data_IF_358962944385
#
_entry.id   IF_358962944385
#
_cell.length_a   1.000
_cell.length_b   1.000
_cell.length_c   1.000
_cell.angle_alpha   90.00
_cell.angle_beta   90.00
_cell.angle_gamma   90.00
#
_symmetry.space_group_name_H-M   'P 1'
#
loop_
_entity.id
_entity.type
_entity.pdbx_description
1 polymer ?
#
# COMPACT_ATOMS: atom_id res chain seq x y z
N UNK A 1 15.19 -2.59 -9.61
CA UNK A 1 13.97 -3.20 -9.41
C UNK A 1 12.76 -1.97 -10.07
N UNK A 2 11.46 -2.18 -10.75
CA UNK A 2 10.74 -1.87 -11.52
C UNK A 2 9.94 -0.99 -9.72
N UNK A 3 8.93 -0.28 -10.40
CA UNK A 3 8.51 0.33 -8.94
C UNK A 3 7.22 -0.62 -9.00
N UNK A 4 6.69 -1.54 -10.04
CA UNK A 4 5.37 -3.14 -9.97
C UNK A 4 6.73 -4.24 -9.35
N UNK A 5 7.82 -4.07 -9.20
CA UNK A 5 8.27 -4.94 -8.70
C UNK A 5 8.16 -5.03 -7.15
N UNK A 6 8.65 -3.88 -6.78
CA UNK A 6 8.71 -3.30 -5.40
C UNK A 6 7.43 -3.55 -4.60
N UNK A 7 5.90 -2.87 -5.49
CA UNK A 7 4.96 -3.35 -4.98
C UNK A 7 4.19 -5.16 -4.91
N UNK A 8 4.97 -5.48 -5.65
CA UNK A 8 4.24 -6.96 -5.62
C UNK A 8 5.33 -7.08 -4.47
N UNK A 9 6.70 -7.18 -4.37
CA UNK A 9 6.97 -8.02 -2.88
C UNK A 9 6.67 -7.17 -1.75
N UNK A 10 6.03 -5.97 -1.33
CA UNK A 10 5.20 -5.78 -0.48
C UNK A 10 3.91 -6.70 -0.30
N UNK A 11 3.19 -6.91 -1.49
CA UNK A 11 1.98 -7.31 -1.23
C UNK A 11 2.67 -9.05 -0.68
N UNK A 12 3.15 -9.74 -0.94
CA UNK A 12 3.92 -11.10 -0.68
C UNK A 12 4.08 -10.99 0.58
N UNK A 13 4.88 -9.91 0.84
CA UNK A 13 5.33 -9.92 2.15
C UNK A 13 3.90 -9.80 3.32
N UNK A 14 3.76 -8.90 3.09
CA UNK A 14 1.77 -8.94 4.16
C UNK A 14 1.20 -9.93 3.46
N UNK A 15 0.98 -10.72 2.42
CA UNK A 15 0.25 -11.65 2.51
C UNK A 15 0.89 -13.11 3.14
N UNK A 16 2.13 -13.10 3.44
CA UNK A 16 2.56 -14.18 4.04
C UNK A 16 2.18 -13.96 6.02
N UNK A 17 2.59 -12.63 5.93
CA UNK A 17 2.63 -12.35 7.68
C UNK A 17 1.19 -12.65 8.08
N UNK A 18 0.46 -12.10 7.27
CA UNK A 18 -1.32 -12.12 7.22
C UNK A 18 -1.82 -13.59 7.25
N UNK A 19 -1.19 -14.72 6.45
CA UNK A 19 -1.93 -15.99 6.40
C UNK A 19 -1.20 -16.84 7.90
N UNK A 20 -0.04 -15.91 7.80
CA UNK A 20 0.85 -16.61 9.68
C UNK A 20 0.07 -15.90 10.68
N UNK A 21 -0.20 -14.68 10.65
CA UNK A 21 -1.03 -14.16 11.70
C UNK A 21 -2.66 -15.27 11.87
N UNK A 22 -3.34 -15.55 11.15
CA UNK A 22 -4.35 -16.37 10.94
C UNK A 22 -4.54 -17.58 11.43
N UNK A 23 -3.64 -18.15 10.78
CA UNK A 23 -3.51 -19.48 10.48
C UNK A 23 -2.15 -20.53 11.38
N UNK A 24 -1.27 -19.37 12.05
CA UNK A 24 -0.06 -19.73 13.13
C UNK A 24 1.42 -19.89 12.27
N UNK A 25 2.02 -19.59 13.49
CA UNK A 25 3.45 -19.50 12.78
C UNK A 25 4.48 -20.68 11.97
N UNK A 26 3.88 -21.94 12.02
CA UNK A 26 3.99 -23.13 11.40
C UNK A 26 3.20 -23.04 9.82
N UNK A 27 2.93 -22.02 9.68
CA UNK A 27 2.17 -21.62 8.36
C UNK A 27 2.80 -20.97 6.98
N UNK A 28 4.00 -20.66 7.35
CA UNK A 28 5.04 -20.01 6.87
C UNK A 28 5.44 -20.21 5.67
N UNK A 29 5.78 -21.54 5.05
CA UNK A 29 5.95 -22.20 4.31
C UNK A 29 4.88 -22.46 3.47
N UNK A 30 3.96 -23.13 3.88
CA UNK A 30 2.58 -22.75 3.03
C UNK A 30 1.86 -21.42 2.61
N UNK A 31 2.10 -20.75 3.29
CA UNK A 31 1.94 -19.09 2.94
C UNK A 31 2.89 -19.24 0.96
N UNK A 32 4.23 -19.55 1.58
CA UNK A 32 5.25 -19.06 0.32
C UNK A 32 4.79 -19.96 -0.75
N UNK A 33 4.50 -21.48 -0.26
CA UNK A 33 3.68 -22.30 -1.51
C UNK A 33 3.15 -22.16 -2.14
N UNK A 34 1.80 -21.03 -1.63
CA UNK A 34 0.49 -20.54 -2.04
C UNK A 34 0.91 -19.42 -3.16
N UNK A 35 1.49 -19.03 -2.39
CA UNK A 35 2.15 -17.23 -3.22
C UNK A 35 2.68 -17.85 -4.71
N UNK A 36 3.77 -18.85 -4.46
CA UNK A 36 4.44 -19.93 -5.96
C UNK A 36 3.53 -19.83 -6.84
N UNK A 37 2.59 -21.43 -5.92
CA UNK A 37 1.37 -21.83 -7.32
C UNK A 37 0.07 -20.64 -7.46
N UNK A 38 0.27 -19.73 -7.16
CA UNK A 38 -0.60 -18.60 -7.47
C UNK A 38 -1.90 -19.18 -7.82
N UNK A 39 -3.02 -19.43 -7.05
CA UNK A 39 -4.03 -20.21 -6.77
C UNK A 39 -4.92 -18.51 -7.31
N UNK A 40 -6.12 -18.95 -7.77
CA UNK A 40 -7.05 -17.89 -8.23
C UNK A 40 -7.28 -17.02 -6.47
N UNK A 41 -7.27 -17.23 -5.57
CA UNK A 41 -7.07 -16.15 -4.72
C UNK A 41 -5.96 -15.27 -4.42
N UNK A 42 -4.80 -15.84 -4.69
CA UNK A 42 -3.84 -15.03 -4.89
C UNK A 42 -4.11 -13.73 -5.33
N UNK A 43 -4.41 -13.98 -6.97
CA UNK A 43 -4.62 -13.47 -7.68
C UNK A 43 -5.56 -12.02 -7.54
N UNK A 44 -6.94 -12.92 -6.82
CA UNK A 44 -7.61 -11.53 -6.37
C UNK A 44 -7.00 -10.89 -5.40
N UNK A 45 -6.33 -11.62 -4.34
CA UNK A 45 -6.00 -10.46 -3.32
C UNK A 45 -5.24 -9.67 -3.79
N UNK A 46 -4.28 -10.31 -4.36
CA UNK A 46 -3.47 -9.40 -5.70
C UNK A 46 -3.99 -7.98 -6.37
N UNK A 47 -5.07 -8.60 -6.82
CA UNK A 47 -5.79 -7.57 -7.91
C UNK A 47 -6.45 -6.37 -6.44
N UNK A 48 -7.36 -6.89 -5.63
CA UNK A 48 -7.59 -5.94 -4.32
C UNK A 48 -7.16 -5.47 -4.08
N UNK A 49 -5.44 -5.67 -3.74
CA UNK A 49 -4.65 -5.18 -3.51
C UNK A 49 -4.11 -4.19 -3.93
N UNK A 50 -3.72 -3.55 -5.13
CA UNK A 50 -3.44 -2.95 -6.43
C UNK A 50 -4.76 -2.16 -6.52
N UNK A 51 -6.23 -1.87 -6.31
CA UNK A 51 -7.13 -1.48 -6.48
C UNK A 51 -7.66 -0.19 -5.29
N UNK A 52 -6.97 -0.89 -3.98
CA UNK A 52 -6.65 -0.41 -3.01
C UNK A 52 -5.78 1.03 -2.64
N UNK A 53 -4.94 0.57 -3.63
CA UNK A 53 -3.64 1.81 -3.91
C UNK A 53 -4.24 3.08 -4.52
N UNK A 54 -4.51 2.21 -5.75
CA UNK A 54 -5.07 3.23 -6.73
C UNK A 54 -5.81 4.20 -6.40
N UNK A 55 -6.80 3.78 -5.42
CA UNK A 55 -8.03 4.83 -5.05
C UNK A 55 -7.52 5.74 -4.17
N UNK A 56 -6.00 5.90 -3.57
CA UNK A 56 -5.30 6.93 -2.67
C UNK A 56 -5.26 8.19 -3.80
N UNK A 57 -5.97 9.11 -3.53
CA UNK A 57 -5.96 10.28 -4.18
C UNK A 57 -5.53 11.54 -3.27
N UNK A 58 -4.49 12.18 -3.37
CA UNK A 58 -4.38 13.16 -1.61
C UNK A 58 -4.57 14.84 -2.46
N UNK A 59 -5.92 15.14 -2.54
CA UNK A 59 -6.21 16.80 -2.84
C UNK A 59 -5.36 17.59 -2.20
N UNK A 60 -4.27 18.12 -2.54
CA UNK A 60 -3.78 18.93 -2.13
C UNK A 60 -4.66 20.88 -1.71
N UNK A 61 -3.77 21.23 -0.56
CA UNK A 61 -4.71 22.47 -0.48
C UNK A 61 -4.26 23.54 -1.63
N UNK A 62 -4.88 24.67 -1.34
CA UNK A 62 -4.60 25.47 -2.33
C UNK A 62 -2.76 26.30 -2.23
N UNK A 63 -2.39 26.64 -3.30
CA UNK A 63 -1.29 27.69 -2.92
C UNK A 63 -1.62 28.53 -1.70
N UNK A 64 0.00 28.68 -0.94
CA UNK A 64 -0.12 29.64 -0.37
C UNK A 64 -0.11 31.20 -0.57
N UNK A 65 0.14 31.58 -1.79
CA UNK A 65 -0.34 32.90 -2.43
C UNK A 65 -1.07 32.62 -4.39
N UNK A 66 -1.39 33.36 -4.42
CA UNK A 66 -2.78 33.48 -5.76
C UNK A 66 -2.07 33.17 -6.92
N UNK A 67 -1.46 32.05 -7.68
CA UNK A 67 -0.94 31.95 -8.78
C UNK A 67 0.67 31.57 -8.25
N UNK A 68 0.52 31.55 -7.22
CA UNK A 68 1.82 30.93 -6.57
C UNK A 68 1.47 29.44 -6.62
N UNK A 69 3.16 28.08 -6.72
CA UNK A 69 2.84 26.87 -6.93
C UNK A 69 3.48 26.35 -5.52
N UNK A 70 3.53 26.74 -4.40
CA UNK A 70 3.97 27.04 -3.19
C UNK A 70 2.74 26.17 -2.04
N UNK A 71 3.48 25.04 -1.71
CA UNK A 71 1.71 24.85 -0.64
C UNK A 71 2.76 24.53 0.65
N UNK A 72 2.05 25.05 1.82
CA UNK A 72 3.31 25.24 3.15
C UNK A 72 3.50 23.53 2.96
N UNK A 73 3.90 23.20 3.86
CA UNK A 73 4.66 21.57 4.02
C UNK A 73 3.80 20.66 5.36
N UNK A 74 3.44 21.80 6.02
CA UNK A 74 2.43 21.40 7.13
C UNK A 74 0.83 21.08 6.71
N UNK A 75 0.53 22.19 5.33
CA UNK A 75 -1.06 21.66 4.94
C UNK A 75 -0.79 20.73 4.42
N UNK A 76 0.20 19.99 3.37
CA UNK A 76 0.69 19.04 2.67
C UNK A 76 0.53 17.80 3.72
N UNK A 77 1.04 17.95 4.30
CA UNK A 77 1.50 17.12 5.48
C UNK A 77 -0.15 16.44 6.44
N UNK A 78 -1.10 17.67 6.76
CA UNK A 78 -2.10 17.17 7.58
C UNK A 78 -3.08 16.79 6.24
N UNK A 79 -3.42 17.63 4.52
CA UNK A 79 -4.32 16.86 3.95
C UNK A 79 -3.51 15.31 3.89
N UNK A 80 -2.59 14.82 3.51
CA UNK A 80 -1.93 13.54 3.66
C UNK A 80 -2.71 12.27 4.74
N UNK A 81 -2.49 13.02 6.03
CA UNK A 81 -2.73 12.72 7.47
C UNK A 81 -4.31 12.32 7.34
N UNK A 82 -5.17 13.57 6.89
CA UNK A 82 -6.28 13.55 6.83
C UNK A 82 -7.15 12.27 6.31
N UNK A 83 -6.35 11.80 5.07
CA UNK A 83 -6.96 10.31 4.44
C UNK A 83 -6.50 9.16 5.14
N UNK A 84 -6.22 9.63 6.41
CA UNK A 84 -5.46 8.12 7.40
C UNK A 84 -4.33 7.45 7.38
N UNK A 85 -3.50 8.41 5.91
CA UNK A 85 -2.42 7.86 5.50
C UNK A 85 -1.34 8.12 6.52
N UNK A 86 -0.26 7.47 7.20
CA UNK A 86 1.23 8.32 7.64
C UNK A 86 2.09 8.60 6.62
N UNK A 87 2.28 10.22 7.25
CA UNK A 87 3.66 10.34 6.70
C UNK A 87 4.59 10.54 7.59
N UNK A 88 5.90 10.35 7.40
CA UNK A 88 7.63 9.92 7.64
C UNK A 88 7.98 11.43 7.65
N UNK A 89 9.63 12.07 7.94
CA UNK A 89 9.78 12.87 7.95
C UNK A 89 10.99 12.70 7.04
#
# INVERSE_FOLDING_TARGET
MTKAEKMREQFEAQFVEEYVRVLGKGSREIAAHTLAANPPLVSMCWWAWQASREAVVVELPAPAVPGGNCIRDHAIREAIEAQGLKVAP
#
